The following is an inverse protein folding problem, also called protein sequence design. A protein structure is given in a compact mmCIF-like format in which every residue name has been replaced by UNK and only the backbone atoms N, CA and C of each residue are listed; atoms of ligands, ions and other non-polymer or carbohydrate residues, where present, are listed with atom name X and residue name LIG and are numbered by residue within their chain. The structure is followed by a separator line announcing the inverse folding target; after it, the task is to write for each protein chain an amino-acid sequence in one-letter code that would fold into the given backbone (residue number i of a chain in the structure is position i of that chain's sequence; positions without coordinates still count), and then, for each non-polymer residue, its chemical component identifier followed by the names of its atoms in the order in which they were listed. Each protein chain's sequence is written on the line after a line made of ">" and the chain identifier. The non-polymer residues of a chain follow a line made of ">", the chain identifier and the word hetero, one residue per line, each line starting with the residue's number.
data_IF_626251736691
#
_entry.id   IF_626251736691
#
_cell.length_a   1.000
_cell.length_b   1.000
_cell.length_c   1.000
_cell.angle_alpha   90.00
_cell.angle_beta   90.00
_cell.angle_gamma   90.00
#
_symmetry.space_group_name_H-M   'P 1'
#
loop_
_entity.id
_entity.type
_entity.pdbx_description
1 polymer ?
#
# COMPACT_ATOMS: atom_id res chain seq x y z
N UNK A 1 10.33 -2.64 -29.41
CA UNK A 1 9.00 -1.95 -28.81
C UNK A 1 8.82 -3.06 -27.52
N UNK A 2 8.14 -4.17 -28.32
CA UNK A 2 7.50 -4.89 -27.28
C UNK A 2 8.28 -5.56 -26.40
N UNK A 3 9.54 -5.80 -26.49
CA UNK A 3 10.40 -5.82 -25.20
C UNK A 3 10.75 -5.00 -24.23
N UNK A 4 10.60 -3.96 -25.00
CA UNK A 4 10.85 -2.73 -23.87
C UNK A 4 9.77 -2.56 -23.04
N UNK A 5 8.46 -2.30 -23.33
CA UNK A 5 6.81 -2.42 -22.63
C UNK A 5 7.01 -3.62 -21.72
N UNK A 6 7.38 -4.77 -22.02
CA UNK A 6 7.48 -6.05 -21.37
C UNK A 6 8.10 -6.16 -20.17
N UNK A 7 9.49 -5.38 -20.12
CA UNK A 7 10.25 -5.06 -18.94
C UNK A 7 10.16 -3.90 -18.44
N UNK A 8 9.33 -2.88 -18.62
CA UNK A 8 9.40 -1.47 -18.38
C UNK A 8 8.15 -1.88 -17.20
N UNK A 9 7.01 -2.68 -17.73
CA UNK A 9 5.97 -2.98 -16.62
C UNK A 9 6.13 -4.38 -15.65
N UNK A 10 6.92 -4.66 -15.71
CA UNK A 10 8.01 -6.04 -14.90
C UNK A 10 8.73 -4.95 -13.74
N UNK A 11 9.39 -4.30 -14.23
CA UNK A 11 9.95 -3.01 -13.28
C UNK A 11 8.97 -2.63 -12.28
N UNK A 12 8.01 -1.41 -13.02
CA UNK A 12 6.88 -1.09 -12.61
C UNK A 12 5.94 -2.15 -11.17
N UNK A 13 5.86 -3.30 -11.56
CA UNK A 13 5.01 -4.68 -10.47
C UNK A 13 5.94 -4.38 -9.26
N UNK A 14 7.13 -4.87 -9.66
CA UNK A 14 8.25 -4.59 -8.64
C UNK A 14 8.49 -3.58 -7.39
N UNK A 15 8.45 -2.37 -8.25
CA UNK A 15 7.92 -1.09 -7.15
C UNK A 15 6.75 -0.75 -6.51
N UNK A 16 5.59 -1.29 -7.05
CA UNK A 16 4.63 -1.65 -7.17
C UNK A 16 4.43 -2.32 -5.50
N UNK A 17 4.73 -3.79 -5.44
CA UNK A 17 4.74 -4.76 -4.52
C UNK A 17 5.29 -4.23 -3.95
N UNK A 18 6.44 -3.75 -3.70
CA UNK A 18 8.12 -2.76 -2.58
C UNK A 18 7.05 -1.70 -1.65
N UNK A 19 6.50 -0.93 -2.32
CA UNK A 19 5.69 -0.04 -1.91
C UNK A 19 4.07 -0.25 -1.10
N UNK A 20 3.66 -1.50 -2.02
CA UNK A 20 2.90 -1.90 -0.43
C UNK A 20 2.91 -2.45 0.25
N UNK A 21 4.05 -3.48 0.01
CA UNK A 21 4.88 -4.22 1.05
C UNK A 21 5.34 -3.45 2.49
N UNK A 22 6.06 -2.00 1.69
CA UNK A 22 6.34 -0.93 2.82
C UNK A 22 5.07 -0.51 3.56
N UNK A 23 3.95 -0.19 3.14
CA UNK A 23 2.56 0.54 3.58
C UNK A 23 1.92 0.06 4.48
N UNK A 24 2.31 -1.65 3.69
CA UNK A 24 1.22 -3.06 4.60
C UNK A 24 2.33 -2.93 6.48
N UNK A 25 3.61 -2.89 6.31
CA UNK A 25 4.51 -3.51 7.34
C UNK A 25 4.23 -1.78 8.47
N UNK A 26 4.45 -0.76 7.94
CA UNK A 26 4.32 0.51 8.57
C UNK A 26 2.76 1.27 8.86
N UNK A 27 1.84 -0.06 8.77
CA UNK A 27 0.29 0.57 7.89
C UNK A 27 -0.19 0.92 9.81
N UNK A 28 0.20 0.49 10.70
CA UNK A 28 -0.12 0.59 12.23
C UNK A 28 0.74 1.98 12.73
N UNK A 29 2.01 2.02 12.25
CA UNK A 29 2.65 3.33 12.59
C UNK A 29 2.15 4.77 11.51
N UNK A 30 1.94 4.31 10.70
CA UNK A 30 1.94 5.32 9.46
C UNK A 30 0.11 6.15 10.25
N UNK A 31 -0.92 4.77 10.35
CA UNK A 31 -2.43 5.52 10.70
C UNK A 31 -2.18 5.66 12.37
N UNK A 32 -1.59 5.55 13.25
CA UNK A 32 -1.42 6.32 14.29
C UNK A 32 -0.44 7.53 14.20
N UNK A 33 0.00 8.02 13.26
CA UNK A 33 0.56 9.16 13.13
C UNK A 33 -0.44 10.25 12.43
N UNK A 34 -1.30 9.90 11.67
CA UNK A 34 -1.94 10.53 10.75
C UNK A 34 -2.94 11.08 11.21
N UNK A 35 -3.79 9.81 12.34
CA UNK A 35 -4.78 10.01 14.05
C UNK A 35 -4.47 11.35 14.86
N UNK A 36 -2.74 11.15 14.90
CA UNK A 36 -2.52 12.08 16.24
C UNK A 36 -2.19 13.70 15.16
N UNK A 37 -1.71 13.34 13.62
CA UNK A 37 -1.59 14.93 13.06
C UNK A 37 -3.18 15.21 12.82
N UNK A 38 -4.23 14.76 12.62
CA UNK A 38 -5.66 14.86 12.69
C UNK A 38 -6.24 15.75 13.91
N UNK A 39 -5.71 14.88 15.28
CA UNK A 39 -6.27 15.68 16.51
C UNK A 39 -5.32 16.75 16.60
N UNK A 40 -4.19 16.73 16.08
CA UNK A 40 -3.14 18.47 16.30
C UNK A 40 -4.48 19.16 15.11
N UNK A 41 -4.21 18.97 14.18
CA UNK A 41 -4.32 20.08 13.03
C UNK A 41 -6.19 20.19 13.39
N UNK A 42 -6.95 19.58 12.81
CA UNK A 42 -8.44 19.03 12.66
C UNK A 42 -9.28 19.51 14.29
N UNK A 43 -8.57 18.98 15.46
CA UNK A 43 -9.76 19.10 16.56
C UNK A 43 -9.16 19.65 17.33
N UNK A 44 -7.91 20.64 17.01
CA UNK A 44 -7.46 21.56 18.45
C UNK A 44 -6.14 21.08 19.62
N UNK A 45 -6.16 19.65 19.31
CA UNK A 45 -5.62 19.02 20.25
C UNK A 45 -6.08 18.01 21.01
N UNK A 46 -7.50 18.05 21.31
CA UNK A 46 -8.19 17.81 22.38
C UNK A 46 -9.37 16.65 21.41
N UNK A 47 -9.60 15.69 22.04
CA UNK A 47 -10.57 15.01 21.83
C UNK A 47 -10.82 13.85 22.74
N UNK A 48 -12.26 13.01 22.31
CA UNK A 48 -12.44 11.82 23.53
C UNK A 48 -11.27 11.00 23.36
N UNK A 49 -11.35 10.09 24.53
CA UNK A 49 -10.79 8.86 23.90
C UNK A 49 -11.00 7.75 23.35
N UNK A 50 -12.52 7.63 23.64
CA UNK A 50 -13.55 6.76 22.54
C UNK A 50 -13.56 7.19 20.98
N UNK A 51 -13.61 8.24 20.97
CA UNK A 51 -13.79 8.97 20.00
C UNK A 51 -12.14 8.81 18.78
N UNK A 52 -11.08 9.13 19.52
CA UNK A 52 -9.81 9.17 18.72
C UNK A 52 -9.30 7.58 18.98
N UNK A 53 -9.88 6.84 19.54
CA UNK A 53 -9.59 4.99 19.04
C UNK A 53 -10.35 4.84 17.82
N UNK A 54 -11.65 5.16 18.04
CA UNK A 54 -12.30 5.14 16.05
C UNK A 54 -11.97 5.65 15.34
N UNK A 55 -11.22 7.01 15.11
CA UNK A 55 -10.25 7.44 14.44
C UNK A 55 -8.83 6.56 14.08
N UNK A 56 -8.58 6.41 14.71
CA UNK A 56 -7.23 5.61 15.05
C UNK A 56 -7.43 4.04 14.31
N UNK A 57 -7.94 4.10 14.36
CA UNK A 57 -8.35 2.37 13.95
C UNK A 57 -9.05 2.64 12.30
N UNK A 58 -9.66 3.48 12.27
CA UNK A 58 -9.96 3.64 10.63
C UNK A 58 -9.12 4.35 9.75
N UNK A 59 -7.79 5.23 10.52
CA UNK A 59 -6.68 5.51 9.52
C UNK A 59 -6.12 4.11 9.29
N UNK A 60 -5.62 3.42 10.46
CA UNK A 60 -4.80 2.16 10.21
C UNK A 60 -5.67 1.39 9.18
N UNK A 61 -7.14 0.89 9.29
CA UNK A 61 -7.60 0.20 8.51
C UNK A 61 -7.81 0.52 6.87
N UNK A 62 -7.54 2.05 7.10
CA UNK A 62 -7.03 2.54 5.32
C UNK A 62 -5.99 2.57 4.77
N UNK A 63 -4.73 2.16 6.39
CA UNK A 63 -3.68 2.30 5.21
C UNK A 63 -3.03 0.52 5.21
N UNK A 64 -3.54 -0.36 5.88
CA UNK A 64 -3.74 -1.80 5.97
C UNK A 64 -4.75 -2.25 4.31
N UNK A 65 -5.48 -1.13 4.22
CA UNK A 65 -6.37 -2.16 2.84
C UNK A 65 -5.67 -0.94 1.99
N UNK A 66 -5.02 0.10 1.33
CA UNK A 66 -4.81 0.50 0.85
C UNK A 66 -3.66 0.22 0.07
N UNK A 67 -2.32 -0.47 1.56
CA UNK A 67 -1.09 -1.22 1.49
C UNK A 67 -1.13 -2.64 0.37
N UNK A 68 -2.60 -3.06 1.20
CA UNK A 68 -3.01 -4.64 0.42
C UNK A 68 -3.49 -4.44 -0.31
N UNK A 69 -4.28 -3.60 -1.18
CA UNK A 69 -4.63 -3.47 -2.92
C UNK A 69 -3.46 -3.78 -3.75
N UNK A 70 -2.48 -2.51 -3.09
CA UNK A 70 -1.34 -2.38 -3.70
C UNK A 70 -0.18 -3.43 -4.05
N UNK A 71 -0.15 -4.28 -3.04
CA UNK A 71 1.13 -5.48 -3.07
C UNK A 71 -0.06 -6.73 -3.26
N UNK A 72 -1.18 -6.49 -3.48
CA UNK A 72 -1.98 -7.77 -4.35
C UNK A 72 -2.29 -7.14 -5.24
N UNK A 73 -2.16 -6.69 -6.13
CA UNK A 73 -2.02 -5.99 -7.51
C UNK A 73 -0.73 -6.08 -8.19
N UNK A 74 0.00 -5.47 -7.35
CA UNK A 74 1.38 -5.45 -7.83
C UNK A 74 2.35 -7.06 -8.12
N UNK A 75 1.68 -8.05 -6.95
CA UNK A 75 2.09 -9.39 -6.71
C UNK A 75 1.60 -10.24 -7.91
N UNK A 76 0.14 -9.99 -8.07
CA UNK A 76 -0.68 -10.68 -9.00
C UNK A 76 0.15 -10.10 -10.76
N UNK A 77 -0.26 -8.85 -11.01
CA UNK A 77 0.65 -8.53 -11.96
C UNK A 77 2.01 -9.07 -12.10
N UNK A 78 2.79 -8.96 -11.41
CA UNK A 78 4.35 -9.64 -11.20
C UNK A 78 4.29 -10.91 -11.60
N UNK A 79 3.82 -12.15 -11.00
CA UNK A 79 3.65 -13.73 -11.49
C UNK A 79 2.96 -13.50 -12.85
N UNK A 80 2.26 -12.73 -13.40
CA UNK A 80 1.26 -12.94 -14.19
C UNK A 80 2.34 -12.77 -15.52
N UNK A 81 3.45 -11.52 -15.13
CA UNK A 81 4.61 -11.43 -16.07
C UNK A 81 5.55 -12.10 -16.52
N UNK A 82 5.91 -12.65 -15.05
CA UNK A 82 6.57 -13.87 -15.41
C UNK A 82 6.22 -15.20 -16.05
N UNK A 83 4.77 -15.68 -16.00
CA UNK A 83 4.42 -16.91 -16.49
C UNK A 83 4.31 -16.45 -18.16
N UNK A 84 3.96 -15.09 -18.37
CA UNK A 84 3.63 -14.70 -20.33
C UNK A 84 5.62 -14.83 -20.69
N UNK A 85 6.20 -14.34 -19.94
CA UNK A 85 7.80 -14.54 -20.40
C UNK A 85 8.48 -16.05 -20.43
N UNK A 86 7.94 -16.63 -19.31
CA UNK A 86 8.23 -17.94 -19.62
C UNK A 86 7.34 -19.13 -20.57
N UNK A 87 6.50 -18.31 -20.69
CA UNK A 87 5.53 -18.86 -21.86
C UNK A 87 6.26 -18.43 -23.62
N UNK A 88 6.80 -17.45 -23.73
CA UNK A 88 7.56 -17.11 -24.77
C UNK A 88 8.56 -17.48 -24.91
N UNK A 89 9.21 -18.12 -23.86
CA UNK A 89 10.50 -19.10 -23.95
C UNK A 89 10.66 -20.43 -24.53
N UNK A 90 9.14 -20.68 -24.08
CA UNK A 90 9.23 -22.26 -24.05
C UNK A 90 8.23 -22.75 -25.33
#
# INVERSE_FOLDING_TARGET
>A
MKYLMNYGFLLFTIVLTFLGYLKLINSVENGRNLANEYLRKSMGGSMDSDNFRIITEGYILSNVTLGGVMFFVGLSSFCFCIYKIFKEFS
#
